data_IF_283810290249
#
_entry.id   IF_283810290249
#
_cell.length_a   1.000
_cell.length_b   1.000
_cell.length_c   1.000
_cell.angle_alpha   90.00
_cell.angle_beta   90.00
_cell.angle_gamma   90.00
#
_symmetry.space_group_name_H-M   'P 1'
#
loop_
_entity.id
_entity.type
_entity.pdbx_description
1 polymer ?
#
# COMPACT_ATOMS: atom_id res chain seq x y z
N UNK A 1 0.19 22.02 5.99
CA UNK A 1 -0.02 20.35 5.05
C UNK A 1 0.75 20.29 3.81
N UNK A 2 2.22 20.32 3.92
CA UNK A 2 2.95 20.69 2.73
C UNK A 2 3.96 19.56 2.51
N UNK A 3 3.75 18.42 2.80
CA UNK A 3 4.53 16.77 2.50
C UNK A 3 3.87 16.20 0.82
N UNK A 4 2.82 16.89 0.22
CA UNK A 4 2.37 16.00 -0.96
C UNK A 4 3.52 16.85 -1.71
N UNK A 5 4.05 15.79 -2.47
CA UNK A 5 4.68 15.50 -3.83
C UNK A 5 4.14 15.05 -4.81
N UNK A 6 5.11 15.78 -5.77
CA UNK A 6 4.94 14.73 -7.22
C UNK A 6 5.01 13.12 -6.71
N UNK A 7 4.56 12.61 -7.06
CA UNK A 7 4.94 10.95 -7.51
C UNK A 7 7.00 10.49 -8.14
N UNK A 8 7.67 10.26 -7.36
CA UNK A 8 8.96 9.52 -7.69
C UNK A 8 9.06 8.01 -7.90
N UNK A 9 8.07 7.27 -7.29
CA UNK A 9 8.31 5.51 -7.86
C UNK A 9 7.09 5.26 -7.94
N UNK A 10 6.89 4.01 -8.84
CA UNK A 10 5.59 3.28 -9.67
C UNK A 10 5.49 2.46 -8.62
N UNK A 11 5.84 2.24 -7.50
CA UNK A 11 5.37 0.82 -6.49
C UNK A 11 4.27 1.63 -5.47
N UNK A 12 3.34 1.07 -5.92
CA UNK A 12 2.63 1.01 -4.52
C UNK A 12 2.56 1.18 -3.49
N UNK A 13 2.38 1.65 -2.32
CA UNK A 13 2.53 1.90 -1.07
C UNK A 13 1.16 1.78 0.26
N UNK A 14 1.43 0.97 1.34
CA UNK A 14 0.58 1.05 2.32
C UNK A 14 0.42 2.30 2.83
N UNK A 15 -0.97 2.56 3.01
CA UNK A 15 -1.80 3.94 3.63
C UNK A 15 -1.01 4.12 4.95
N UNK A 16 -0.21 3.06 5.29
CA UNK A 16 0.54 2.85 6.65
C UNK A 16 1.25 4.42 6.84
N UNK A 17 1.28 5.26 7.74
CA UNK A 17 1.88 6.42 8.70
C UNK A 17 3.17 6.46 8.99
N UNK A 18 3.84 5.39 8.98
CA UNK A 18 5.37 5.04 8.93
C UNK A 18 6.07 5.07 7.92
N UNK A 19 7.51 5.81 8.05
CA UNK A 19 8.02 5.73 6.84
C UNK A 19 8.83 4.05 6.72
N UNK A 20 9.37 3.78 5.45
CA UNK A 20 10.07 2.89 5.22
C UNK A 20 11.34 2.93 5.18
N UNK A 21 12.05 2.21 6.00
CA UNK A 21 13.49 1.71 6.08
C UNK A 21 14.60 0.88 5.16
N UNK A 22 13.17 0.12 4.61
CA UNK A 22 14.43 -0.89 3.82
C UNK A 22 13.15 -1.43 2.48
N UNK A 23 14.15 -1.74 1.63
CA UNK A 23 13.13 -2.30 0.57
C UNK A 23 14.19 -3.08 0.40
N UNK A 24 12.95 -4.49 -0.25
CA UNK A 24 14.06 -5.55 -0.80
C UNK A 24 13.21 -5.78 -2.15
N UNK A 25 13.53 -6.30 -2.82
CA UNK A 25 13.45 -6.89 -4.71
C UNK A 25 13.55 -8.14 -4.91
N UNK A 26 12.99 -8.47 -6.20
CA UNK A 26 13.15 -10.01 -6.24
C UNK A 26 13.72 -9.89 -7.64
N UNK A 27 15.01 -10.62 -7.52
CA UNK A 27 15.81 -11.10 -9.12
C UNK A 27 15.77 -12.25 -9.18
N UNK A 28 15.49 -13.02 -10.21
CA UNK A 28 15.59 -14.19 -10.81
C UNK A 28 16.75 -14.85 -10.28
N UNK A 29 17.72 -14.37 -10.13
CA UNK A 29 19.53 -15.12 -10.39
C UNK A 29 19.48 -14.94 -8.59
N UNK A 30 19.06 -14.41 -7.83
CA UNK A 30 19.75 -14.08 -6.37
C UNK A 30 18.30 -14.03 -5.60
N UNK A 31 16.88 -14.38 -5.95
CA UNK A 31 15.92 -14.40 -5.50
C UNK A 31 15.99 -12.61 -4.72
N UNK A 32 15.37 -13.00 -3.10
CA UNK A 32 15.19 -11.45 -2.86
C UNK A 32 16.81 -10.87 -2.12
N UNK A 33 16.71 -9.44 -2.77
CA UNK A 33 17.91 -8.54 -2.24
C UNK A 33 17.36 -7.00 -1.86
N UNK A 34 18.38 -6.95 -0.98
CA UNK A 34 17.92 -5.62 -0.27
C UNK A 34 18.39 -4.45 -1.02
N UNK A 35 17.29 -3.54 -1.62
CA UNK A 35 17.72 -3.00 -2.78
C UNK A 35 17.78 -1.04 -2.20
N UNK A 36 17.65 -0.49 -1.48
CA UNK A 36 17.13 0.42 -0.85
C UNK A 36 17.45 0.19 0.86
N UNK A 37 17.97 1.31 1.44
CA UNK A 37 17.74 1.56 2.82
C UNK A 37 17.94 2.80 3.58
N UNK A 38 17.27 3.17 4.83
CA UNK A 38 16.94 4.47 5.52
C UNK A 38 16.56 5.14 4.56
N UNK A 39 16.88 6.43 4.52
CA UNK A 39 16.56 7.91 3.90
C UNK A 39 16.21 7.20 2.59
N UNK A 40 16.64 6.34 1.47
CA UNK A 40 16.58 5.98 0.07
C UNK A 40 15.58 5.22 0.15
N UNK A 41 15.17 4.38 1.11
CA UNK A 41 14.08 3.22 1.13
C UNK A 41 12.89 4.94 1.52
N UNK A 42 13.09 5.76 2.40
CA UNK A 42 11.87 6.30 2.95
C UNK A 42 11.63 7.68 1.69
N UNK A 43 12.68 7.77 0.05
CA UNK A 43 12.64 8.44 -0.50
C UNK A 43 11.40 8.44 -1.85
N UNK A 44 11.06 6.92 -1.07
CA UNK A 44 10.17 6.07 -2.49
C UNK A 44 8.45 6.45 -2.07
N UNK A 45 8.26 7.19 -3.06
CA UNK A 45 6.95 7.60 -2.98
C UNK A 45 6.09 7.43 -4.11
N UNK A 46 5.23 6.78 -4.17
CA UNK A 46 4.43 5.75 -5.38
C UNK A 46 3.20 5.79 -3.93
N UNK A 47 1.79 5.74 -4.95
CA UNK A 47 0.66 5.76 -4.53
C UNK A 47 0.44 5.36 -3.71
N UNK A 48 -0.80 5.80 -2.84
CA UNK A 48 -0.85 4.81 -1.50
C UNK A 48 -2.03 4.11 -1.33
N UNK A 49 -2.47 2.86 -0.95
CA UNK A 49 -3.76 2.06 -0.88
C UNK A 49 -3.40 1.15 0.57
N UNK A 50 -4.47 0.95 0.69
CA UNK A 50 -4.18 -0.10 2.26
C UNK A 50 -3.98 -1.40 2.10
N UNK A 51 -2.80 -1.45 2.19
CA UNK A 51 -1.94 -2.96 2.59
C UNK A 51 -1.26 -2.91 0.48
N UNK A 52 -1.49 -1.84 0.11
CA UNK A 52 -0.27 -1.73 -0.75
C UNK A 52 -1.03 -2.21 -2.20
N UNK A 53 -0.60 -3.39 -3.07
CA UNK A 53 -1.11 -4.43 -3.83
C UNK A 53 -1.97 -5.08 -3.29
N UNK A 54 -2.14 -5.52 -2.58
CA UNK A 54 -3.11 -6.52 -1.59
C UNK A 54 -4.15 -5.72 -2.02
N UNK A 55 -4.43 -4.49 -1.91
CA UNK A 55 -5.59 -3.99 -1.83
C UNK A 55 -6.17 -4.79 -3.06
N UNK A 56 -5.58 -4.24 -4.13
CA UNK A 56 -6.93 -4.64 -5.54
C UNK A 56 -6.93 -6.15 -5.42
N UNK A 57 -5.95 -6.97 -5.01
CA UNK A 57 -6.69 -8.60 -4.48
C UNK A 57 -7.32 -8.82 -3.95
N UNK A 58 -7.97 -7.91 -2.89
CA UNK A 58 -9.20 -8.08 -1.90
C UNK A 58 -10.31 -7.40 -2.56
N UNK A 59 -10.48 -6.35 -3.38
CA UNK A 59 -11.28 -5.89 -3.68
C UNK A 59 -11.92 -6.44 -4.76
N UNK A 60 -10.89 -7.61 -6.04
CA UNK A 60 -11.39 -8.35 -6.53
C UNK A 60 -12.06 -9.99 -6.10
N UNK A 61 -11.35 -9.98 -4.87
CA UNK A 61 -12.25 -11.36 -3.83
C UNK A 61 -13.45 -11.06 -3.75
N UNK A 62 -13.63 -9.95 -2.91
CA UNK A 62 -15.19 -9.17 -2.58
C UNK A 62 -15.95 -8.72 -3.22
N UNK A 63 -15.58 -8.32 -4.62
CA UNK A 63 -16.57 -7.15 -5.05
C UNK A 63 -16.70 -7.78 -6.65
N UNK A 64 -15.87 -8.76 -7.38
CA UNK A 64 -15.66 -9.31 -8.62
C UNK A 64 -15.78 -10.93 -8.14
N UNK A 65 -16.05 -11.48 -7.07
CA UNK A 65 -16.15 -12.87 -6.59
C UNK A 65 -15.24 -13.32 -7.09
N UNK A 66 -14.15 -13.21 -7.37
CA UNK A 66 -13.01 -14.04 -7.84
C UNK A 66 -11.91 -14.84 -6.62
N UNK A 67 -11.87 -15.96 -7.22
CA UNK A 67 -10.69 -16.72 -6.12
C UNK A 67 -9.03 -16.13 -6.37
N UNK A 68 -8.62 -16.05 -5.04
CA UNK A 68 -6.93 -15.49 -4.69
C UNK A 68 -6.49 -15.38 -5.84
N UNK A 69 -6.04 -16.57 -6.53
CA UNK A 69 -5.07 -16.63 -7.04
C UNK A 69 -5.26 -15.87 -8.68
N UNK A 70 -6.43 -16.16 -9.10
CA UNK A 70 -7.27 -15.27 -10.16
C UNK A 70 -6.74 -13.99 -9.91
N UNK A 71 -7.31 -13.61 -8.76
CA UNK A 71 -7.30 -12.15 -8.04
C UNK A 71 -5.49 -11.68 -8.35
N UNK A 72 -4.69 -12.60 -8.00
CA UNK A 72 -3.08 -12.08 -8.06
C UNK A 72 -3.05 -11.86 -9.42
N UNK A 73 -3.42 -12.87 -10.13
CA UNK A 73 -3.09 -12.70 -11.61
C UNK A 73 -3.20 -11.60 -12.13
N UNK A 74 -4.89 -11.23 -12.30
CA UNK A 74 -5.80 -9.60 -12.31
C UNK A 74 -4.68 -8.87 -12.29
N UNK A 75 -4.68 -8.44 -10.83
CA UNK A 75 -3.69 -7.39 -9.99
C UNK A 75 -2.36 -7.38 -11.03
N UNK A 76 -1.71 -8.55 -11.48
CA UNK A 76 -0.17 -8.47 -12.03
C UNK A 76 -0.42 -7.63 -13.68
N UNK A 77 -1.22 -8.51 -14.11
CA UNK A 77 -1.36 -7.72 -15.49
C UNK A 77 -1.77 -6.44 -15.28
N UNK A 78 -2.97 -6.09 -14.63
CA UNK A 78 -3.59 -4.53 -14.36
C UNK A 78 -2.16 -3.86 -13.86
N UNK A 79 -1.18 -4.11 -13.16
CA UNK A 79 0.05 -3.10 -12.76
C UNK A 79 1.04 -3.39 -14.27
N UNK A 80 0.93 -4.41 -15.30
CA UNK A 80 1.68 -4.40 -16.04
C UNK A 80 1.25 -3.01 -16.68
N UNK A 81 -0.28 -3.20 -17.87
CA UNK A 81 -0.75 -2.56 -18.11
C UNK A 81 -0.59 -1.12 -17.78
N UNK A 82 -0.42 -0.54 -16.52
CA UNK A 82 -0.47 0.63 -16.00
C UNK A 82 1.24 1.55 -15.85
N UNK A 83 1.91 0.20 -15.67
CA UNK A 83 3.38 0.48 -15.66
C UNK A 83 3.77 0.98 -14.27
N UNK A 84 2.86 0.13 -13.28
CA UNK A 84 3.42 0.28 -12.11
C UNK A 84 4.17 -1.09 -11.43
N UNK A 85 4.83 -0.90 -10.16
CA UNK A 85 5.18 -2.00 -9.70
C UNK A 85 4.13 -2.51 -8.48
N UNK A 86 4.84 -3.38 -8.05
CA UNK A 86 3.81 -4.36 -6.98
C UNK A 86 4.43 -4.49 -6.08
N UNK A 87 3.99 -4.28 -4.82
CA UNK A 87 4.50 -4.45 -3.56
C UNK A 87 3.26 -4.35 -2.10
N UNK A 88 4.35 -5.50 -1.63
CA UNK A 88 3.67 -5.49 -0.17
C UNK A 88 4.39 -4.88 1.39
N UNK A 89 3.83 -4.44 2.44
CA UNK A 89 5.11 -4.33 3.08
C UNK A 89 4.32 -4.92 4.59
N UNK A 90 5.52 -4.59 5.48
CA UNK A 90 5.60 -5.51 6.67
C UNK A 90 6.53 -4.65 7.74
N UNK A 91 6.68 -5.20 8.63
CA UNK A 91 7.04 -4.34 10.23
C UNK A 91 8.51 -5.01 10.90
N UNK A 92 9.20 -4.44 11.34
CA UNK A 92 10.04 -4.73 11.80
C UNK A 92 10.32 -5.56 13.25
N UNK A 93 8.88 -5.36 13.64
CA UNK A 93 8.22 -6.33 14.85
C UNK A 93 9.36 -5.66 16.10
N UNK A 94 9.80 -4.63 16.12
CA UNK A 94 11.07 -4.41 17.24
C UNK A 94 12.24 -5.17 16.81
N UNK A 95 12.56 -5.79 15.41
CA UNK A 95 14.03 -6.47 15.42
C UNK A 95 15.24 -5.42 15.12
N UNK A 96 15.98 -4.92 15.57
CA UNK A 96 16.85 -3.69 14.71
C UNK A 96 17.69 -4.42 14.12
N UNK A 97 17.04 -3.99 12.16
CA UNK A 97 17.61 -4.60 11.53
C UNK A 97 18.89 -3.86 10.99
N UNK A 98 20.01 -3.18 11.84
CA UNK A 98 20.95 -2.54 11.50
C UNK A 98 22.02 -3.66 12.41
N UNK A 99 21.27 -4.25 13.13
CA UNK A 99 22.36 -5.34 13.77
C UNK A 99 22.59 -7.01 12.54
N UNK A 100 21.76 -6.89 12.06
CA UNK A 100 21.81 -8.05 10.74
C UNK A 100 21.92 -8.07 9.70
N UNK A 101 22.86 -8.63 8.62
CA UNK A 101 23.49 -8.62 7.76
C UNK A 101 22.40 -8.91 6.70
N UNK A 102 22.28 -8.64 5.35
CA UNK A 102 21.47 -8.61 4.11
C UNK A 102 21.28 -10.16 4.02
N UNK A 103 21.54 -10.77 4.18
CA UNK A 103 21.58 -12.22 3.77
C UNK A 103 20.14 -12.77 5.18
N UNK A 104 20.80 -12.43 6.34
CA UNK A 104 19.82 -12.57 7.95
C UNK A 104 18.30 -12.05 7.83
N UNK A 105 18.78 -10.70 7.18
CA UNK A 105 17.10 -9.55 6.50
C UNK A 105 16.63 -10.64 5.61
N UNK A 106 17.41 -10.97 4.31
CA UNK A 106 16.18 -11.61 3.55
C UNK A 106 15.38 -12.70 3.67
N UNK A 107 16.56 -13.54 4.82
CA UNK A 107 15.87 -15.19 5.57
C UNK A 107 14.67 -14.42 6.53
N UNK A 108 14.83 -13.61 7.06
CA UNK A 108 14.04 -13.21 7.98
C UNK A 108 12.94 -13.06 7.38
N UNK A 109 13.02 -11.65 6.00
CA UNK A 109 11.91 -11.61 5.23
C UNK A 109 10.96 -13.16 4.47
N UNK A 110 11.81 -14.28 4.11
CA UNK A 110 11.02 -15.26 3.50
C UNK A 110 10.37 -15.58 5.16
N UNK A 111 10.37 -15.87 5.90
CA UNK A 111 10.03 -16.62 6.91
C UNK A 111 9.03 -15.72 7.77
N UNK A 112 8.70 -14.48 7.62
CA UNK A 112 7.70 -13.35 8.28
C UNK A 112 7.22 -13.01 7.40
N UNK A 113 5.57 -12.82 7.92
CA UNK A 113 4.44 -11.93 6.59
C UNK A 113 3.51 -11.20 7.43
N UNK A 114 3.90 -11.07 8.68
CA UNK A 114 3.25 -10.28 8.75
C UNK A 114 3.77 -9.16 9.32
N UNK A 115 2.79 -7.80 9.52
CA UNK A 115 2.94 -6.17 9.73
C UNK A 115 2.18 -5.39 9.82
N UNK A 116 1.47 -5.36 8.18
CA UNK A 116 0.48 -4.94 7.63
C UNK A 116 -0.86 -5.39 8.46
N UNK A 117 -1.04 -3.54 8.85
CA UNK A 117 -2.46 -3.77 10.20
C UNK A 117 -3.96 -4.02 9.09
N UNK A 118 -3.97 -3.29 7.91
CA UNK A 118 -5.08 -3.92 6.80
C UNK A 118 -4.92 -5.16 6.34
N UNK A 119 -3.50 -6.13 5.85
CA UNK A 119 -3.87 -7.15 5.99
C UNK A 119 -4.43 -8.06 6.72
N UNK A 120 -4.07 -8.01 8.00
CA UNK A 120 -4.27 -8.68 9.52
C UNK A 120 -6.02 -8.29 9.69
N UNK A 121 -5.95 -7.39 9.32
CA UNK A 121 -7.85 -7.24 9.42
C UNK A 121 -8.44 -7.86 8.74
N UNK A 122 -8.37 -7.79 7.35
CA UNK A 122 -9.18 -8.21 6.42
C UNK A 122 -9.08 -10.05 6.19
N UNK A 123 -7.76 -10.57 6.13
CA UNK A 123 -7.61 -11.33 5.93
C UNK A 123 -7.54 -12.91 7.47
N UNK A 124 -7.58 -12.28 8.33
CA UNK A 124 -7.16 -12.63 10.00
C UNK A 124 -6.35 -13.66 10.03
N UNK A 125 -6.33 -14.75 10.19
CA UNK A 125 -5.28 -16.03 10.13
C UNK A 125 -5.01 -16.36 9.22
N UNK A 126 -5.33 -16.04 8.02
CA UNK A 126 -4.37 -16.22 6.44
C UNK A 126 -3.95 -15.25 6.07
N UNK A 127 -3.69 -13.89 6.42
CA UNK A 127 -2.21 -12.84 6.22
C UNK A 127 -1.35 -13.85 5.68
N UNK A 128 -1.24 -14.88 6.68
CA UNK A 128 0.80 -15.34 6.41
C UNK A 128 0.54 -15.79 4.87
N UNK A 129 -0.92 -16.82 4.58
CA UNK A 129 -0.83 -16.96 3.09
C UNK A 129 -0.55 -16.35 2.59
N UNK A 130 -1.35 -15.35 2.26
CA UNK A 130 -1.83 -14.09 1.22
C UNK A 130 -0.27 -13.16 1.23
N UNK A 131 -0.03 -13.21 2.09
CA UNK A 131 1.79 -12.47 2.29
C UNK A 131 2.82 -13.07 1.66
N UNK A 132 2.46 -14.38 1.80
CA UNK A 132 3.62 -15.37 1.40
C UNK A 132 3.00 -15.59 0.04
N UNK A 133 2.15 -15.75 -0.43
CA UNK A 133 2.18 -15.72 -2.18
C UNK A 133 2.12 -14.44 -2.59
N UNK A 134 2.17 -13.00 -2.11
CA UNK A 134 2.63 -12.09 -2.71
C UNK A 134 3.93 -12.03 -3.05
N UNK A 135 5.05 -12.77 -2.32
CA UNK A 135 6.65 -13.09 -1.62
C UNK A 135 6.97 -13.86 -2.74
N UNK A 136 6.44 -15.02 -2.71
CA UNK A 136 6.33 -16.48 -3.63
C UNK A 136 5.85 -15.84 -5.42
N UNK A 137 5.74 -14.47 -5.31
CA UNK A 137 5.32 -14.22 -6.92
C UNK A 137 6.49 -12.71 -6.85
N UNK A 138 7.58 -12.44 -5.94
CA UNK A 138 8.61 -11.92 -6.20
C UNK A 138 7.80 -10.02 -6.23
N UNK A 139 6.87 -10.18 -5.57
CA UNK A 139 6.50 -8.45 -5.27
C UNK A 139 7.66 -8.21 -4.08
N UNK A 140 7.33 -6.56 -4.37
CA UNK A 140 8.53 -5.89 -3.50
C UNK A 140 8.28 -6.22 -1.88
N UNK A 141 8.82 -5.90 -1.40
CA UNK A 141 8.90 -5.97 0.31
C UNK A 141 9.28 -4.66 0.59
N UNK A 142 8.43 -3.77 1.17
CA UNK A 142 9.01 -2.61 2.00
C UNK A 142 8.86 -2.57 3.37
N UNK A 143 9.80 -2.48 4.45
CA UNK A 143 9.60 -2.99 5.87
C UNK A 143 9.87 -1.34 6.64
N UNK A 144 9.08 -1.28 7.04
CA UNK A 144 8.33 -0.13 7.87
C UNK A 144 9.06 -0.13 9.47
N UNK A 145 9.08 0.98 10.05
CA UNK A 145 9.64 0.90 11.49
C UNK A 145 9.10 1.24 12.17
N UNK A 146 9.26 1.59 13.48
CA UNK A 146 8.91 2.45 14.43
C UNK A 146 7.01 2.30 15.10
N UNK A 147 6.57 3.26 15.85
CA UNK A 147 5.09 3.27 16.40
C UNK A 147 4.43 4.04 15.27
N UNK A 148 3.12 3.47 15.53
CA UNK A 148 2.18 4.59 14.51
C UNK A 148 1.39 5.86 15.62
N UNK A 149 2.27 6.68 14.96
CA UNK A 149 1.55 8.05 15.55
C UNK A 149 0.62 8.47 14.24
N UNK A 150 -0.42 8.91 13.74
CA UNK A 150 -0.84 8.80 12.78
C UNK A 150 -1.53 10.68 13.56
N UNK A 151 -1.48 11.35 12.79
CA UNK A 151 -2.49 12.67 13.17
C UNK A 151 -3.72 12.62 12.87
N UNK A 152 -4.40 12.48 11.88
CA UNK A 152 -5.25 11.76 10.55
C UNK A 152 -5.30 11.02 9.62
N UNK A 153 -6.36 11.78 8.63
CA UNK A 153 -6.38 10.75 7.96
C UNK A 153 -6.46 11.82 6.14
N UNK A 154 -6.36 11.05 4.94
CA UNK A 154 -6.65 12.35 3.89
C UNK A 154 -6.81 11.08 2.62
N UNK A 155 -7.97 11.75 1.94
CA UNK A 155 -8.85 10.88 0.76
C UNK A 155 -7.74 12.01 -0.51
N UNK A 156 -6.78 11.63 -0.93
CA UNK A 156 -6.48 12.40 -2.27
C UNK A 156 -6.83 12.18 -3.89
N UNK A 157 -7.55 13.10 -4.14
CA UNK A 157 -8.25 13.22 -5.30
C UNK A 157 -6.95 14.01 -6.29
N UNK A 158 -5.78 13.91 -5.77
CA UNK A 158 -4.95 14.93 -7.15
C UNK A 158 -4.10 14.11 -7.75
N UNK A 159 -4.30 14.07 -9.12
CA UNK A 159 -3.27 13.08 -10.02
C UNK A 159 -1.90 13.34 -9.98
N UNK A 160 -1.22 11.52 -9.99
CA UNK A 160 0.49 11.80 -9.77
C UNK A 160 0.57 12.49 -8.76
N UNK A 161 0.08 13.40 -7.70
CA UNK A 161 0.25 13.23 -5.87
C UNK A 161 0.27 12.19 -4.69
N UNK A 162 1.52 12.42 -4.46
CA UNK A 162 0.79 11.76 -2.63
C UNK A 162 1.95 12.05 -1.82
N UNK A 163 1.23 11.84 -0.58
CA UNK A 163 2.56 12.20 0.40
C UNK A 163 3.49 11.79 0.93
N UNK A 164 4.80 12.52 1.44
CA UNK A 164 5.84 11.74 1.32
C UNK A 164 5.84 11.49 2.97
N UNK A 165 5.61 10.38 3.43
CA UNK A 165 5.71 9.67 4.45
C UNK A 165 6.92 10.41 5.41
N UNK A 166 8.03 9.95 4.89
CA UNK A 166 8.95 10.19 5.82
C UNK A 166 9.13 11.23 5.90
N UNK A 167 9.35 12.16 5.16
CA UNK A 167 9.07 13.95 5.82
C UNK A 167 7.88 14.31 6.52
N UNK A 168 6.95 13.43 6.66
CA UNK A 168 5.67 14.32 7.14
C UNK A 168 5.64 13.26 8.52
N UNK A 169 6.26 12.12 8.82
CA UNK A 169 7.15 11.58 10.06
C UNK A 169 8.21 12.22 10.78
N UNK A 170 9.17 12.44 10.05
CA UNK A 170 10.56 13.79 10.71
C UNK A 170 9.83 14.72 11.00
N UNK A 171 8.51 15.35 10.24
CA UNK A 171 7.89 16.27 11.23
C UNK A 171 6.57 16.43 12.28
N UNK A 172 7.01 15.41 12.47
CA UNK A 172 5.70 14.61 13.46
C UNK A 172 3.97 15.21 13.03
N UNK A 173 3.91 15.12 11.69
CA UNK A 173 2.76 15.44 10.87
C UNK A 173 2.25 13.86 10.46
N UNK A 174 2.49 12.92 10.43
CA UNK A 174 2.19 11.96 9.54
C UNK A 174 0.66 11.46 9.48
N UNK A 175 0.26 11.56 8.21
CA UNK A 175 -1.40 10.41 8.62
C UNK A 175 -1.21 9.52 7.50
N UNK A 176 -2.47 8.86 7.52
CA UNK A 176 -3.02 7.95 6.71
C UNK A 176 -3.28 8.74 5.45
N UNK A 177 -2.96 8.36 4.16
CA UNK A 177 -2.93 8.67 2.26
C UNK A 177 -3.60 7.61 1.94
N UNK A 178 -4.58 7.79 1.46
CA UNK A 178 -5.63 7.03 0.22
C UNK A 178 -5.63 8.20 -1.31
N UNK A 179 -4.54 7.46 -2.33
CA UNK A 179 -4.56 8.21 -3.64
C UNK A 179 -5.79 7.27 -4.27
N UNK A 180 -6.72 8.59 -4.84
CA UNK A 180 -8.09 7.48 -4.98
C UNK A 180 -7.98 7.71 -6.53
N UNK A 181 -7.27 8.62 -6.91
CA UNK A 181 -6.94 9.12 -8.61
C UNK A 181 -6.73 7.85 -8.79
N UNK A 182 -5.27 7.24 -8.20
CA UNK A 182 -4.69 6.08 -9.29
C UNK A 182 -5.15 4.90 -8.88
N UNK A 183 -6.20 4.50 -7.59
CA UNK A 183 -7.06 3.49 -7.24
C UNK A 183 -8.19 3.48 -8.76
N UNK A 184 -8.69 4.29 -8.65
CA UNK A 184 -9.50 4.69 -10.09
C UNK A 184 -8.77 3.70 -11.44
N UNK A 185 -7.99 4.27 -11.76
CA UNK A 185 -7.31 3.60 -12.99
C UNK A 185 -7.06 2.46 -12.87
N UNK A 186 -6.89 1.81 -11.81
CA UNK A 186 -6.31 0.36 -11.71
C UNK A 186 -7.55 -0.65 -11.54
N UNK A 187 -8.93 0.36 -11.00
CA UNK A 187 -9.94 -0.64 -11.10
C UNK A 187 -10.27 -0.36 -12.11
N UNK A 188 -10.42 0.40 -12.92
CA UNK A 188 -10.64 0.56 -14.52
C UNK A 188 -10.16 -0.43 -15.29
N UNK A 189 -8.66 -0.52 -15.62
CA UNK A 189 -8.36 -1.79 -16.21
C UNK A 189 -8.70 -3.17 -15.45
N UNK A 190 -8.52 -3.39 -13.93
CA UNK A 190 -9.66 -4.71 -14.08
C UNK A 190 -10.78 -4.82 -14.23
N UNK A 191 -11.60 -3.71 -14.39
CA UNK A 191 -12.74 -4.10 -14.88
C UNK A 191 -13.01 -4.50 -16.27
N UNK A 192 -11.97 -4.18 -16.72
CA UNK A 192 -11.89 -4.83 -18.28
C UNK A 192 -11.08 -6.00 -18.31
N UNK A 193 -10.19 -6.37 -17.74
CA UNK A 193 -9.59 -7.90 -17.45
C UNK A 193 -10.70 -8.79 -16.97
N UNK A 194 -11.60 -8.18 -15.94
CA UNK A 194 -12.48 -9.47 -15.30
C UNK A 194 -13.55 -9.05 -16.50
N UNK A 195 -13.66 -8.48 -17.17
CA UNK A 195 -15.04 -8.35 -17.82
C UNK A 195 -16.20 -8.18 -17.03
N UNK A 196 -16.17 -7.53 -15.94
CA UNK A 196 -17.53 -7.10 -15.28
C UNK A 196 -18.09 -5.48 -14.94
N UNK A 197 -19.01 -5.41 -16.15
CA UNK A 197 -19.19 -3.86 -16.25
C UNK A 197 -19.79 -3.88 -14.63
N UNK A 198 -19.35 -2.07 -14.19
CA UNK A 198 -19.45 -1.78 -12.62
C UNK A 198 -18.80 -1.97 -12.00
N UNK A 199 -17.82 -3.23 -12.18
CA UNK A 199 -17.19 -3.05 -11.04
C UNK A 199 -16.46 -1.83 -10.44
N UNK A 200 -16.02 -0.91 -11.54
CA UNK A 200 -14.82 0.36 -10.78
C UNK A 200 -15.70 0.94 -9.66
N UNK A 201 -16.78 1.22 -10.10
CA UNK A 201 -17.56 2.05 -9.38
C UNK A 201 -18.33 1.35 -8.22
N UNK A 202 -18.01 0.69 -8.36
CA UNK A 202 -18.17 -0.85 -6.67
C UNK A 202 -16.57 -0.59 -5.67
N UNK A 203 -15.75 -0.65 -6.55
CA UNK A 203 -14.46 -0.81 -6.06
C UNK A 203 -13.94 0.42 -5.34
N UNK A 204 -14.37 1.71 -5.96
CA UNK A 204 -14.17 2.55 -5.27
C UNK A 204 -15.01 3.20 -4.37
N UNK A 205 -16.27 2.91 -4.47
CA UNK A 205 -17.16 3.12 -3.04
C UNK A 205 -16.78 2.36 -1.80
N UNK A 206 -16.30 1.14 -2.19
CA UNK A 206 -16.07 0.04 -1.20
C UNK A 206 -14.35 0.56 -0.69
N UNK A 207 -13.56 1.07 -1.46
CA UNK A 207 -12.47 1.54 -1.00
C UNK A 207 -12.02 2.64 0.22
N UNK A 208 -13.38 3.73 -0.41
CA UNK A 208 -13.83 4.53 0.62
C UNK A 208 -14.09 4.04 1.49
N UNK A 209 -15.03 2.88 1.43
CA UNK A 209 -15.43 2.59 3.19
C UNK A 209 -14.46 2.20 3.82
N UNK A 210 -13.62 1.05 3.10
CA UNK A 210 -12.61 0.46 4.17
C UNK A 210 -11.75 0.89 4.43
N UNK A 211 -11.07 2.22 3.78
CA UNK A 211 -10.28 3.68 4.51
C UNK A 211 -10.92 3.68 5.93
N UNK A 212 -12.16 4.37 5.18
CA UNK A 212 -12.86 4.92 6.05
C UNK A 212 -12.67 3.88 7.70
N UNK A 213 -13.20 2.77 7.71
CA UNK A 213 -13.32 1.59 8.73
C UNK A 213 -12.15 1.48 9.24
N UNK A 214 -11.09 1.49 8.73
CA UNK A 214 -9.43 0.98 9.08
C UNK A 214 -9.07 2.33 10.02
N UNK A 215 -9.10 3.78 9.11
CA UNK A 215 -8.68 4.76 10.09
C UNK A 215 -9.73 4.84 11.72
N UNK A 216 -10.78 4.84 11.82
CA UNK A 216 -11.82 4.60 12.30
C UNK A 216 -11.42 3.48 13.80
N UNK A 217 -11.17 2.14 13.07
CA UNK A 217 -10.60 1.43 14.11
C UNK A 217 -9.53 1.10 14.46
N UNK A 218 -8.30 2.19 13.84
CA UNK A 218 -7.47 2.25 14.36
C UNK A 218 -7.22 3.94 15.18
N UNK A 219 -8.40 4.00 15.57
CA UNK A 219 -8.46 5.56 16.15
C UNK A 219 -7.65 6.59 15.84
N UNK A 220 -7.33 6.07 14.93
CA UNK A 220 -6.52 7.66 14.04
C UNK A 220 -7.30 8.96 14.02
N UNK A 221 -9.00 8.88 13.71
CA UNK A 221 -10.35 9.91 13.77
C UNK A 221 -10.97 9.11 14.56
N UNK A 222 -11.69 10.11 15.10
CA UNK A 222 -12.69 9.32 15.83
C UNK A 222 -14.42 9.19 15.10
N UNK A 223 -14.06 10.01 13.75
CA UNK A 223 -15.62 10.35 13.17
C UNK A 223 -14.95 10.22 11.67
N UNK A 224 -15.82 9.70 10.49
CA UNK A 224 -15.70 10.14 9.10
C UNK A 224 -15.31 11.55 8.52
N UNK A 225 -16.48 12.12 9.39
CA UNK A 225 -16.28 13.63 8.71
C UNK A 225 -15.01 14.56 9.29
N UNK A 226 -13.85 13.95 9.81
CA UNK A 226 -12.55 14.46 10.50
C UNK A 226 -11.85 13.83 8.80
N UNK A 227 -12.25 13.02 8.04
CA UNK A 227 -11.26 12.53 7.28
C UNK A 227 -11.32 13.90 5.56
N UNK A 228 -9.93 14.35 5.70
CA UNK A 228 -10.22 15.59 4.66
C UNK A 228 -9.80 15.22 3.53
N UNK A 229 -10.79 15.70 2.12
CA UNK A 229 -10.65 15.03 0.59
C UNK A 229 -9.82 16.48 0.31
N UNK A 230 -8.86 16.03 -0.32
CA UNK A 230 -7.97 17.23 -1.22
C UNK A 230 -8.47 16.72 -2.40
N UNK A 231 -9.30 17.51 -3.00
CA UNK A 231 -9.70 17.97 -4.36
C UNK A 231 -8.88 19.26 -5.18
N UNK A 232 -8.95 18.52 -6.55
CA UNK A 232 -7.94 19.52 -7.39
C UNK A 232 -9.40 20.99 -7.26
N UNK A 233 -8.77 22.24 -6.87
CA UNK A 233 -9.76 23.30 -7.29
C UNK A 233 -10.67 23.31 -8.13
N UNK A 234 -11.77 23.36 -7.89
CA UNK A 234 -13.06 23.08 -9.11
C UNK A 234 -12.90 24.72 -9.47
N UNK A 235 -12.03 25.10 -10.06
CA UNK A 235 -12.23 26.39 -10.77
C UNK A 235 -13.98 26.09 -11.45
N UNK A 236 -15.00 26.95 -10.72
CA UNK A 236 -16.25 26.72 -11.12
C UNK A 236 -15.96 28.19 -12.06
N UNK A 237 -16.01 27.63 -13.62
CA UNK A 237 -16.16 28.80 -14.65
C UNK A 237 -17.84 29.08 -14.49
#
# INVERSE_FOLDING_TARGET
MSHYILQNSDYPRCVDSRAAVLIAEWDDDLGYYISAWGDEAGAQNGPQFPGASLFFVRALEEIAGRGRLRAFDFVEQASAQLGLGLQVHQTDWGIDLFDLTNDEIVEWLQHHHTGCGFASQIWGPRVDTVVGEAKRRGWQVQVLTGIHDAHGAVINYHEGETLNTAAAVRAGQSVFNLDMIDARQVFGVLEILTRQSGFADRAEAWAIQVFTDLVLALGVVNDADQIVERRPNVILE
#
